data_IF_360212815239
#
_entry.id   IF_360212815239
#
_cell.length_a   1.000
_cell.length_b   1.000
_cell.length_c   1.000
_cell.angle_alpha   90.00
_cell.angle_beta   90.00
_cell.angle_gamma   90.00
#
_symmetry.space_group_name_H-M   'P 1'
#
loop_
_entity.id
_entity.type
_entity.pdbx_description
1 polymer ?
#
# COMPACT_ATOMS: atom_id res chain seq x y z
N UNK A 1 19.34 -39.55 30.54
CA UNK A 1 19.21 -38.15 30.06
C UNK A 1 18.70 -38.92 28.17
N UNK A 2 19.84 -39.39 27.47
CA UNK A 2 19.84 -39.26 26.36
C UNK A 2 18.63 -40.50 26.01
N UNK A 3 17.99 -41.16 26.89
CA UNK A 3 16.29 -41.84 26.33
C UNK A 3 15.16 -41.01 26.88
N UNK A 4 15.36 -40.19 27.32
CA UNK A 4 14.34 -38.67 27.70
C UNK A 4 14.56 -38.00 26.29
N UNK A 5 15.51 -37.57 25.95
CA UNK A 5 15.60 -36.80 25.04
C UNK A 5 15.33 -37.52 23.60
N UNK A 6 15.44 -38.87 23.58
CA UNK A 6 14.86 -39.43 22.43
C UNK A 6 13.15 -40.25 22.42
N UNK A 7 12.74 -39.91 23.65
CA UNK A 7 11.28 -40.44 24.01
C UNK A 7 10.77 -38.69 23.61
N UNK A 8 11.06 -37.12 24.06
CA UNK A 8 10.69 -35.99 23.60
C UNK A 8 10.84 -35.77 21.93
N UNK A 9 11.67 -36.12 21.24
CA UNK A 9 12.15 -35.80 19.99
C UNK A 9 11.30 -37.00 19.40
N UNK A 10 10.76 -38.26 19.62
CA UNK A 10 9.57 -39.00 19.12
C UNK A 10 8.59 -38.59 19.37
N UNK A 11 7.87 -37.88 20.23
CA UNK A 11 7.08 -37.08 20.93
C UNK A 11 6.46 -36.02 19.95
N UNK A 12 7.60 -35.21 19.91
CA UNK A 12 7.35 -34.19 18.62
C UNK A 12 7.27 -34.49 17.27
N UNK A 13 8.27 -35.68 16.91
CA UNK A 13 8.57 -35.91 15.52
C UNK A 13 7.13 -36.37 15.44
N UNK A 14 6.09 -37.27 16.00
CA UNK A 14 4.83 -37.79 15.81
C UNK A 14 3.72 -37.05 15.90
N UNK A 15 3.88 -35.60 16.97
CA UNK A 15 2.68 -34.66 17.20
C UNK A 15 2.95 -33.82 15.82
N UNK A 16 3.77 -33.51 14.91
CA UNK A 16 4.49 -33.07 13.52
C UNK A 16 3.76 -33.71 12.80
N UNK A 17 3.61 -35.27 12.42
CA UNK A 17 2.90 -36.02 11.37
C UNK A 17 1.40 -35.97 11.55
N UNK A 18 0.94 -36.18 12.84
CA UNK A 18 -0.17 -35.85 13.37
C UNK A 18 -0.51 -34.65 13.01
N UNK A 19 -0.09 -33.86 12.87
CA UNK A 19 -0.55 -32.15 13.07
C UNK A 19 -0.39 -32.21 11.39
N UNK A 20 0.49 -32.46 10.54
CA UNK A 20 0.70 -32.32 8.64
C UNK A 20 -0.30 -33.55 8.48
N UNK A 21 -0.96 -34.66 9.27
CA UNK A 21 -1.95 -35.28 8.45
C UNK A 21 -3.37 -34.65 8.74
N UNK A 22 -3.74 -34.16 9.60
CA UNK A 22 -4.49 -32.87 10.02
C UNK A 22 -4.79 -32.02 9.04
N UNK A 23 -3.99 -31.64 8.23
CA UNK A 23 -3.37 -30.20 7.34
C UNK A 23 -4.88 -31.02 5.84
N UNK A 24 -3.93 -31.79 5.94
CA UNK A 24 -5.01 -32.19 4.28
C UNK A 24 -6.61 -33.07 5.25
N UNK A 25 -7.33 -32.78 6.08
CA UNK A 25 -8.10 -32.88 6.10
C UNK A 25 -9.29 -31.28 6.29
N UNK A 26 -8.20 -30.46 6.50
CA UNK A 26 -8.87 -29.21 6.28
C UNK A 26 -9.54 -28.83 5.06
N UNK A 27 -11.07 -28.85 4.65
CA UNK A 27 -11.28 -28.04 3.60
C UNK A 27 -11.55 -26.56 3.37
N UNK A 28 -11.61 -26.23 4.80
CA UNK A 28 -11.33 -24.37 4.63
C UNK A 28 -11.10 -23.79 4.14
N UNK A 29 -11.94 -23.13 3.49
CA UNK A 29 -11.68 -22.28 1.68
C UNK A 29 -11.38 -20.90 2.72
N UNK A 30 -12.31 -20.42 3.40
CA UNK A 30 -11.89 -18.99 4.15
C UNK A 30 -11.36 -18.88 5.31
N UNK A 31 -10.19 -18.43 5.84
CA UNK A 31 -10.53 -17.93 6.94
C UNK A 31 -11.34 -16.92 7.73
N UNK A 32 -12.54 -17.31 8.63
CA UNK A 32 -13.01 -16.17 8.91
C UNK A 32 -12.59 -15.36 9.81
N UNK A 33 -11.21 -15.25 10.57
CA UNK A 33 -10.29 -14.49 11.53
C UNK A 33 -9.39 -13.91 10.76
N UNK A 34 -9.26 -14.32 9.61
CA UNK A 34 -7.87 -13.42 8.51
C UNK A 34 -8.78 -12.63 7.44
N UNK A 35 -10.29 -13.05 7.48
CA UNK A 35 -10.82 -12.61 6.53
C UNK A 35 -10.27 -12.42 4.91
N UNK A 36 -9.84 -13.52 4.90
CA UNK A 36 -8.98 -14.35 3.36
C UNK A 36 -9.04 -15.58 2.89
N UNK A 37 -9.06 -15.48 1.66
CA UNK A 37 -9.28 -16.85 1.01
C UNK A 37 -7.89 -18.07 1.56
N UNK A 38 -7.96 -19.42 1.58
CA UNK A 38 -6.84 -19.97 2.30
C UNK A 38 -6.49 -20.60 0.71
N UNK A 39 -5.04 -20.74 0.74
CA UNK A 39 -4.55 -21.41 -0.19
C UNK A 39 -5.09 -22.46 -0.52
N UNK A 40 -5.62 -22.70 -1.80
CA UNK A 40 -5.98 -23.93 -2.58
C UNK A 40 -4.70 -24.85 -2.63
N UNK A 41 -5.30 -26.14 -2.58
CA UNK A 41 -4.16 -27.36 -2.61
C UNK A 41 -3.82 -27.45 -4.43
N UNK A 42 -2.18 -27.52 -4.33
CA UNK A 42 -1.35 -27.57 -5.74
C UNK A 42 -1.48 -28.36 -6.50
N UNK A 43 -2.15 -27.88 -7.65
CA UNK A 43 -2.21 -28.93 -9.05
C UNK A 43 -0.66 -29.40 -9.23
N UNK A 44 -0.48 -30.95 -9.18
CA UNK A 44 0.58 -31.18 -10.14
C UNK A 44 0.76 -31.37 -11.12
N UNK A 45 1.77 -30.50 -11.89
CA UNK A 45 2.01 -31.18 -13.39
C UNK A 45 3.27 -30.47 -13.31
N UNK A 46 4.31 -30.71 -14.99
CA UNK A 46 5.36 -31.19 -15.39
C UNK A 46 5.71 -29.74 -15.01
N UNK A 47 5.22 -28.77 -15.27
CA UNK A 47 5.58 -27.50 -15.52
C UNK A 47 5.75 -26.95 -13.66
N UNK A 48 4.75 -27.02 -13.15
CA UNK A 48 4.66 -26.78 -12.07
C UNK A 48 5.93 -27.41 -10.75
N UNK A 49 5.86 -28.80 -11.71
CA UNK A 49 6.89 -29.24 -10.31
C UNK A 49 8.61 -28.58 -11.01
N UNK A 50 9.03 -28.39 -12.06
CA UNK A 50 10.08 -28.19 -12.38
C UNK A 50 10.45 -26.87 -12.27
N UNK A 51 10.01 -26.19 -11.98
CA UNK A 51 10.26 -25.06 -11.96
C UNK A 51 9.76 -24.29 -10.65
N UNK A 52 9.34 -25.46 -9.51
CA UNK A 52 9.36 -25.29 -8.35
C UNK A 52 8.05 -24.58 -7.85
N UNK A 53 7.18 -24.44 -8.17
CA UNK A 53 5.94 -23.83 -7.95
C UNK A 53 4.93 -24.86 -7.02
N UNK A 54 5.36 -25.99 -7.51
CA UNK A 54 4.41 -27.26 -6.82
C UNK A 54 4.77 -26.78 -5.50
N UNK A 55 5.95 -26.97 -5.15
CA UNK A 55 6.71 -26.72 -3.74
C UNK A 55 6.02 -25.71 -2.91
N UNK A 56 6.48 -24.42 -3.37
CA UNK A 56 5.92 -23.32 -2.70
C UNK A 56 4.38 -22.89 -2.26
N UNK A 57 3.82 -23.78 -3.17
CA UNK A 57 2.62 -23.38 -2.89
C UNK A 57 1.48 -24.57 -2.35
N UNK A 58 2.27 -25.74 -2.11
CA UNK A 58 2.25 -26.70 -0.91
C UNK A 58 2.83 -26.37 0.50
N UNK A 59 3.64 -25.79 0.18
CA UNK A 59 4.15 -24.87 1.34
C UNK A 59 2.92 -24.14 2.16
N UNK A 60 2.46 -23.27 1.08
CA UNK A 60 1.58 -21.74 1.24
C UNK A 60 0.51 -22.94 1.96
N UNK A 61 0.07 -24.10 1.36
CA UNK A 61 -1.36 -25.04 1.75
C UNK A 61 -1.50 -25.51 3.05
N UNK A 62 -0.06 -25.69 3.50
CA UNK A 62 0.24 -26.36 4.29
C UNK A 62 0.25 -25.23 5.72
N UNK A 63 0.96 -24.83 5.47
CA UNK A 63 1.14 -22.96 6.46
C UNK A 63 -0.23 -22.91 6.54
N UNK A 64 -1.34 -22.83 5.95
CA UNK A 64 -2.62 -21.85 6.08
C UNK A 64 -3.68 -22.86 6.44
N UNK A 65 -2.94 -24.22 6.42
CA UNK A 65 -4.43 -25.53 6.83
C UNK A 65 -3.73 -25.97 8.47
N UNK A 66 -2.36 -25.93 9.16
CA UNK A 66 -2.30 -26.53 10.52
C UNK A 66 -2.87 -25.85 11.53
N UNK A 67 -3.57 -27.67 12.09
CA UNK A 67 -4.56 -26.82 13.22
C UNK A 67 -3.80 -26.60 14.19
N UNK A 68 -4.56 -25.59 15.23
CA UNK A 68 -3.85 -25.14 15.79
C UNK A 68 -2.89 -24.12 16.18
N UNK A 69 -2.62 -23.18 14.75
CA UNK A 69 -1.74 -22.28 14.52
C UNK A 69 -1.77 -21.29 15.65
N UNK A 70 -2.80 -20.37 15.38
CA UNK A 70 -3.45 -20.27 16.63
C UNK A 70 -2.52 -19.91 17.80
N UNK A 71 -2.64 -21.59 18.80
CA UNK A 71 -2.20 -21.42 19.94
C UNK A 71 -0.57 -21.66 19.38
N UNK A 72 0.17 -22.58 18.36
CA UNK A 72 1.38 -22.11 18.36
C UNK A 72 2.18 -20.35 18.28
N UNK A 73 1.27 -19.71 17.78
CA UNK A 73 1.63 -18.42 17.59
C UNK A 73 1.54 -17.23 18.93
N UNK A 74 0.28 -18.21 19.55
CA UNK A 74 0.67 -17.72 21.02
C UNK A 74 1.51 -18.24 21.97
N UNK A 75 2.07 -19.36 21.94
CA UNK A 75 3.04 -19.96 22.63
C UNK A 75 4.23 -19.54 22.24
N UNK A 76 4.93 -19.01 20.90
CA UNK A 76 5.84 -18.35 20.72
C UNK A 76 5.84 -17.04 21.41
N UNK A 77 4.52 -16.32 21.06
CA UNK A 77 4.68 -14.86 21.77
C UNK A 77 4.70 -15.17 23.02
N UNK A 78 4.62 -16.22 23.85
CA UNK A 78 4.70 -16.52 25.19
C UNK A 78 5.62 -16.99 25.77
N UNK A 79 6.32 -17.42 24.79
CA UNK A 79 7.80 -17.96 23.86
C UNK A 79 8.74 -16.79 24.51
N UNK A 80 8.55 -15.77 23.77
CA UNK A 80 9.07 -14.73 23.35
C UNK A 80 9.61 -13.25 24.81
N UNK A 81 8.29 -13.64 25.03
CA UNK A 81 7.63 -13.03 26.32
C UNK A 81 8.53 -13.83 27.63
N UNK A 82 8.48 -14.77 27.51
CA UNK A 82 9.54 -15.71 28.68
C UNK A 82 11.08 -15.29 28.76
N UNK A 83 11.44 -15.06 27.63
CA UNK A 83 12.82 -15.15 26.99
C UNK A 83 13.70 -13.26 27.30
N UNK A 84 12.69 -12.74 27.29
CA UNK A 84 13.23 -11.34 27.42
C UNK A 84 13.68 -11.21 26.14
N UNK A 85 13.49 -11.85 25.16
CA UNK A 85 13.84 -11.00 23.57
C UNK A 85 12.90 -10.59 22.88
N UNK A 86 11.99 -9.29 23.07
CA UNK A 86 11.52 -8.53 22.05
C UNK A 86 12.15 -7.39 21.34
N UNK A 87 12.59 -8.29 19.95
CA UNK A 87 13.22 -7.34 19.37
C UNK A 87 12.49 -6.56 18.58
N UNK A 88 13.07 -5.19 19.26
CA UNK A 88 12.15 -4.09 18.38
C UNK A 88 12.13 -3.81 16.88
N UNK A 89 13.08 -4.16 16.26
CA UNK A 89 12.70 -4.21 15.05
C UNK A 89 12.99 -5.66 14.15
N UNK A 90 12.35 -6.18 13.45
CA UNK A 90 12.84 -7.09 12.78
C UNK A 90 12.78 -7.15 11.22
N UNK A 91 13.34 -7.79 10.18
CA UNK A 91 13.56 -6.89 9.08
C UNK A 91 13.23 -8.67 7.91
N UNK A 92 12.62 -8.43 7.01
CA UNK A 92 11.86 -9.56 6.50
C UNK A 92 12.53 -9.53 4.39
N UNK A 93 13.40 -10.68 4.36
CA UNK A 93 13.84 -10.50 2.94
C UNK A 93 12.93 -10.81 2.06
N UNK A 94 13.21 -10.10 0.30
CA UNK A 94 11.91 -10.22 -0.19
C UNK A 94 12.01 -11.94 -0.63
N UNK A 95 11.16 -12.58 -0.51
CA UNK A 95 10.29 -14.07 -1.41
C UNK A 95 10.80 -15.16 -0.58
N UNK A 96 10.87 -14.72 0.88
CA UNK A 96 11.11 -15.78 1.84
C UNK A 96 9.82 -15.47 2.54
N UNK A 97 9.00 -16.04 3.18
CA UNK A 97 8.16 -16.33 4.26
C UNK A 97 9.49 -16.90 5.60
N UNK A 98 9.36 -15.77 6.39
CA UNK A 98 9.83 -15.72 7.60
C UNK A 98 11.30 -16.34 7.93
N UNK A 99 12.19 -14.87 7.18
CA UNK A 99 13.81 -15.16 8.16
C UNK A 99 13.43 -14.06 9.29
N UNK A 100 14.03 -14.13 10.51
CA UNK A 100 13.90 -13.22 11.43
C UNK A 100 15.69 -12.78 11.27
N UNK A 101 15.48 -11.88 10.54
CA UNK A 101 17.16 -11.25 10.09
C UNK A 101 17.65 -9.96 11.89
N UNK A 102 18.09 -11.18 12.86
CA UNK A 102 18.64 -10.16 13.84
C UNK A 102 19.71 -9.11 13.17
N UNK A 103 19.65 -7.78 13.38
CA UNK A 103 20.73 -7.03 12.60
C UNK A 103 22.09 -7.21 14.03
N UNK A 104 23.17 -8.09 13.23
CA UNK A 104 24.21 -8.39 13.80
C UNK A 104 24.81 -7.73 15.09
N UNK A 105 24.49 -7.99 16.21
CA UNK A 105 24.63 -6.84 17.58
C UNK A 105 25.95 -6.13 18.27
N UNK A 106 26.29 -5.45 16.45
CA UNK A 106 27.54 -4.64 16.59
C UNK A 106 27.77 -3.13 16.47
N UNK A 107 26.56 -2.63 17.07
CA UNK A 107 26.62 -1.32 17.66
C UNK A 107 26.54 -1.54 18.80
N UNK A 108 28.12 -0.74 19.08
CA UNK A 108 28.27 -0.51 20.78
C UNK A 108 27.37 0.37 21.39
N UNK A 109 26.19 -0.34 22.44
CA UNK A 109 25.66 0.55 23.45
C UNK A 109 26.86 1.09 23.77
N UNK A 110 26.38 2.51 23.94
CA UNK A 110 26.83 3.47 24.76
C UNK A 110 26.84 3.38 26.35
N UNK A 111 28.10 3.30 26.83
CA UNK A 111 28.07 2.80 28.38
C UNK A 111 28.01 4.05 29.65
N UNK A 112 26.91 3.44 30.60
CA UNK A 112 26.07 4.75 31.59
C UNK A 112 27.14 5.52 32.12
N UNK A 113 27.02 6.98 31.82
CA UNK A 113 27.69 7.77 32.40
C UNK A 113 27.15 8.23 33.61
N UNK A 114 28.01 8.78 34.93
CA UNK A 114 27.63 8.60 36.07
C UNK A 114 27.27 9.90 36.38
N UNK A 115 26.29 9.97 37.23
CA UNK A 115 25.57 11.25 38.07
C UNK A 115 26.26 12.16 38.07
N UNK A 116 26.08 13.77 38.22
CA UNK A 116 26.88 14.65 38.63
C UNK A 116 25.83 16.00 38.70
N UNK A 117 25.44 15.91 39.80
CA UNK A 117 24.24 17.22 40.00
C UNK A 117 24.46 18.75 39.15
N UNK A 118 23.80 19.81 39.24
CA UNK A 118 23.25 20.58 38.51
C UNK A 118 23.96 21.86 38.71
N UNK A 119 24.59 22.65 38.03
CA UNK A 119 24.79 24.48 38.18
C UNK A 119 25.28 25.14 36.42
N UNK A 120 24.83 25.94 36.13
CA UNK A 120 23.81 26.67 35.95
C UNK A 120 23.32 27.35 34.51
N UNK A 121 22.47 27.94 33.67
CA UNK A 121 21.80 27.71 32.37
C UNK A 121 23.13 28.68 31.59
N UNK A 122 22.97 28.56 30.83
CA UNK A 122 23.74 29.81 29.58
C UNK A 122 22.77 29.38 28.51
N UNK A 123 21.80 30.46 28.15
CA UNK A 123 21.00 30.59 26.69
C UNK A 123 21.40 29.76 25.54
N UNK A 124 21.77 28.91 24.51
CA UNK A 124 21.55 29.45 23.38
C UNK A 124 20.42 28.74 22.48
N UNK A 125 20.16 29.46 21.33
CA UNK A 125 18.91 29.03 20.57
C UNK A 125 18.92 27.97 19.91
N UNK A 126 17.85 27.53 19.79
CA UNK A 126 17.62 26.16 18.95
C UNK A 126 17.54 26.15 17.64
N UNK A 127 18.99 25.77 17.04
CA UNK A 127 18.83 25.39 15.62
C UNK A 127 17.83 24.74 14.67
N UNK A 128 17.85 25.11 13.58
CA UNK A 128 16.71 25.06 13.00
C UNK A 128 16.37 23.93 12.71
N UNK A 129 14.96 23.20 12.73
CA UNK A 129 14.26 21.72 11.92
C UNK A 129 14.50 22.05 10.85
N UNK A 130 15.01 21.34 10.05
CA UNK A 130 14.78 21.40 8.51
C UNK A 130 13.49 21.39 7.96
N UNK A 131 12.84 22.99 7.98
CA UNK A 131 12.03 23.02 7.41
C UNK A 131 11.56 21.41 5.67
N UNK A 132 10.50 20.99 5.34
CA UNK A 132 10.87 20.20 4.38
C UNK A 132 10.35 21.51 3.32
N UNK A 133 10.87 21.32 2.13
CA UNK A 133 11.25 22.19 0.82
C UNK A 133 9.81 22.19 0.30
N UNK A 134 9.17 23.44 -0.19
CA UNK A 134 7.80 23.00 -1.33
C UNK A 134 8.35 22.55 -2.26
N UNK A 135 7.13 21.89 -3.13
CA UNK A 135 7.71 21.18 -4.35
C UNK A 135 8.23 22.25 -5.16
N UNK A 136 9.13 21.03 -6.14
CA UNK A 136 9.45 21.88 -7.28
C UNK A 136 8.98 22.40 -8.22
N UNK A 137 8.72 23.15 -8.86
CA UNK A 137 7.76 23.55 -10.05
C UNK A 137 8.72 22.56 -11.53
N UNK A 138 7.72 21.74 -12.26
CA UNK A 138 8.27 21.58 -13.20
C UNK A 138 9.11 22.57 -14.28
N UNK A 139 10.94 22.39 -13.91
CA UNK A 139 11.83 22.91 -15.13
C UNK A 139 12.58 23.60 -13.74
N UNK A 140 12.10 23.40 -12.68
CA UNK A 140 13.23 23.78 -11.14
C UNK A 140 14.34 23.32 -11.83
N UNK A 141 15.81 23.02 -11.18
CA UNK A 141 16.97 22.54 -11.02
C UNK A 141 16.70 21.33 -9.93
N UNK A 142 15.93 20.49 -10.20
CA UNK A 142 15.69 19.72 -9.12
C UNK A 142 17.16 18.76 -9.08
N UNK A 143 17.62 18.06 -8.00
CA UNK A 143 18.63 17.27 -7.87
C UNK A 143 19.00 16.04 -9.16
N UNK A 144 19.44 16.14 -9.96
CA UNK A 144 19.17 14.69 -11.09
C UNK A 144 20.21 13.96 -10.57
N UNK A 145 20.72 14.07 -9.45
CA UNK A 145 21.22 12.64 -8.91
C UNK A 145 20.83 11.90 -7.84
N UNK A 146 19.76 10.69 -7.88
CA UNK A 146 19.93 10.15 -7.01
C UNK A 146 21.02 9.35 -6.28
N UNK A 147 21.95 8.80 -6.72
CA UNK A 147 23.29 7.98 -6.57
C UNK A 147 23.71 8.22 -5.08
N UNK A 148 23.88 9.36 -4.47
CA UNK A 148 23.34 9.46 -3.00
C UNK A 148 22.87 9.24 -1.46
N UNK A 149 21.60 8.75 -2.47
CA UNK A 149 20.66 8.28 -1.48
C UNK A 149 20.94 6.84 -1.34
N UNK A 150 20.99 6.43 -2.15
CA UNK A 150 20.85 4.49 -2.36
C UNK A 150 21.11 3.60 -1.26
N UNK A 151 20.76 2.90 -0.94
CA UNK A 151 20.95 2.66 0.89
C UNK A 151 21.78 1.23 0.27
N UNK A 152 22.20 0.46 1.23
CA UNK A 152 22.95 -0.66 1.04
C UNK A 152 22.48 -1.77 0.98
N UNK A 153 21.14 -2.01 1.80
CA UNK A 153 20.67 -3.01 1.91
C UNK A 153 18.95 -3.59 1.46
N UNK A 154 19.63 -3.96 0.22
CA UNK A 154 18.33 -3.78 -0.81
C UNK A 154 17.99 -5.16 -0.86
N UNK A 155 17.73 -6.25 0.02
CA UNK A 155 17.57 -7.78 -0.26
C UNK A 155 16.24 -7.25 1.17
N UNK A 156 16.18 -6.32 1.70
CA UNK A 156 15.09 -6.86 2.69
C UNK A 156 13.92 -5.55 2.37
N UNK A 157 12.25 -5.56 2.20
CA UNK A 157 11.25 -5.54 1.76
C UNK A 157 10.05 -5.09 2.57
N UNK A 158 10.31 -5.32 3.78
CA UNK A 158 9.39 -5.35 5.01
C UNK A 158 10.34 -4.95 6.64
N UNK A 159 10.05 -4.25 6.94
CA UNK A 159 10.53 -4.16 8.16
C UNK A 159 9.12 -4.06 9.46
N UNK A 160 9.18 -4.95 10.45
CA UNK A 160 8.47 -4.66 11.60
C UNK A 160 9.00 -4.24 12.73
N UNK A 161 8.43 -2.86 13.29
CA UNK A 161 9.17 -2.01 13.99
C UNK A 161 8.11 -2.13 15.56
N UNK A 162 8.27 -2.62 16.14
CA UNK A 162 7.13 -2.55 17.43
C UNK A 162 5.97 -3.40 17.13
N UNK A 163 4.98 -2.90 17.08
CA UNK A 163 3.27 -3.15 16.46
C UNK A 163 2.89 -3.01 15.29
N UNK A 164 4.08 -2.45 14.42
CA UNK A 164 4.39 -1.57 12.75
C UNK A 164 5.29 -2.52 11.95
N UNK A 165 4.14 -3.00 10.51
CA UNK A 165 4.53 -3.23 9.55
C UNK A 165 5.38 -2.00 8.62
N UNK A 166 6.68 -1.89 8.40
CA UNK A 166 7.14 -0.77 7.22
C UNK A 166 7.39 -1.55 6.31
N UNK A 167 6.46 -0.94 4.85
CA UNK A 167 6.92 -1.40 3.72
C UNK A 167 8.68 -0.22 3.37
N UNK A 168 9.68 -0.66 2.37
CA UNK A 168 10.90 -0.20 2.19
C UNK A 168 11.03 0.13 0.88
N UNK A 169 11.11 1.27 0.70
CA UNK A 169 11.38 1.52 -0.32
C UNK A 169 12.75 1.58 -0.87
N UNK A 170 13.09 1.30 -2.16
CA UNK A 170 14.26 1.19 -2.61
C UNK A 170 14.59 1.48 -3.90
N UNK A 171 15.33 2.40 -4.09
CA UNK A 171 15.10 2.90 -5.86
C UNK A 171 15.79 2.30 -7.02
N UNK A 172 15.45 1.98 -7.85
CA UNK A 172 15.77 1.25 -9.11
C UNK A 172 15.53 2.48 -10.01
N UNK A 173 16.75 3.11 -11.01
CA UNK A 173 16.34 4.27 -11.92
C UNK A 173 16.09 3.84 -13.12
N UNK A 174 16.10 1.98 -13.82
CA UNK A 174 15.48 2.00 -14.29
C UNK A 174 14.17 1.81 -14.71
N UNK A 175 13.77 1.21 -13.33
CA UNK A 175 12.05 1.58 -13.06
C UNK A 175 11.04 2.72 -13.50
N UNK A 176 12.11 3.36 -12.42
CA UNK A 176 11.81 4.91 -11.88
C UNK A 176 11.36 5.54 -13.49
N UNK A 177 12.63 5.55 -14.20
CA UNK A 177 12.79 6.03 -15.60
C UNK A 177 11.44 5.28 -16.76
N UNK A 178 11.07 4.28 -16.72
CA UNK A 178 10.42 3.54 -17.50
C UNK A 178 9.01 3.73 -16.83
N UNK A 179 8.81 3.97 -15.41
CA UNK A 179 7.28 4.49 -15.04
C UNK A 179 7.12 6.49 -15.46
N UNK A 180 8.05 6.89 -15.16
CA UNK A 180 8.20 8.36 -15.75
C UNK A 180 8.12 8.27 -17.47
N UNK A 181 8.05 7.47 -18.23
CA UNK A 181 8.07 6.97 -19.97
C UNK A 181 6.63 6.61 -19.74
N UNK A 182 6.02 5.90 -18.61
CA UNK A 182 4.72 5.68 -19.37
C UNK A 182 3.41 7.22 -18.63
N UNK A 183 4.17 7.42 -17.88
CA UNK A 183 2.98 8.71 -17.34
C UNK A 183 3.50 10.10 -18.80
N UNK A 184 4.65 10.19 -19.18
CA UNK A 184 5.14 11.04 -20.41
C UNK A 184 4.37 10.60 -21.82
N UNK A 185 3.69 9.60 -21.74
CA UNK A 185 3.24 8.78 -23.18
C UNK A 185 1.78 9.30 -22.81
N UNK A 186 1.29 9.08 -21.60
CA UNK A 186 -0.03 9.96 -21.45
C UNK A 186 -0.32 11.20 -21.76
N UNK A 187 0.98 12.36 -21.50
CA UNK A 187 0.70 13.39 -21.37
C UNK A 187 1.37 14.04 -23.24
N UNK A 188 1.71 13.02 -23.86
CA UNK A 188 1.70 13.32 -25.37
C UNK A 188 0.31 13.10 -26.05
N UNK A 189 -0.34 12.08 -25.28
CA UNK A 189 -1.50 11.52 -26.30
C UNK A 189 -2.84 12.09 -25.53
N UNK A 190 -2.70 12.93 -24.43
CA UNK A 190 -3.60 13.35 -23.55
C UNK A 190 -4.22 14.59 -24.44
N UNK A 191 -5.51 15.38 -25.03
CA UNK A 191 -5.52 16.15 -25.69
C UNK A 191 -4.91 17.98 -24.54
N UNK A 192 -5.24 18.73 -25.71
CA UNK A 192 -4.11 20.12 -24.80
C UNK A 192 -4.79 21.15 -24.20
N UNK A 193 -6.42 20.80 -24.17
CA UNK A 193 -7.36 21.01 -23.27
C UNK A 193 -7.42 20.70 -21.85
N UNK A 194 -6.88 19.69 -21.41
CA UNK A 194 -7.06 18.63 -20.50
C UNK A 194 -5.74 19.12 -19.03
N UNK A 195 -6.17 19.47 -18.26
CA UNK A 195 -5.41 19.60 -16.84
C UNK A 195 -4.98 18.38 -17.07
N UNK A 196 -3.35 18.45 -16.53
CA UNK A 196 -2.75 16.94 -16.11
C UNK A 196 -2.21 17.26 -14.47
N UNK A 197 -2.23 16.40 -13.35
CA UNK A 197 -1.55 16.24 -12.62
C UNK A 197 -0.88 15.29 -12.31
N UNK A 198 0.21 14.84 -11.15
CA UNK A 198 0.77 13.84 -11.09
C UNK A 198 0.86 13.67 -9.14
N UNK A 199 0.50 12.72 -9.02
CA UNK A 199 0.81 12.54 -7.25
C UNK A 199 0.92 11.03 -6.91
N UNK A 200 2.11 11.18 -6.56
CA UNK A 200 2.78 9.99 -5.59
C UNK A 200 2.85 10.45 -4.06
N UNK A 201 2.38 9.44 -3.58
CA UNK A 201 1.80 9.61 -2.06
C UNK A 201 3.38 8.41 -2.07
N UNK A 202 3.75 8.96 -0.31
CA UNK A 202 4.87 8.37 0.30
C UNK A 202 3.97 7.01 0.78
N UNK A 203 5.05 6.00 1.25
CA UNK A 203 4.31 5.24 2.09
C UNK A 203 5.15 5.64 3.52
N UNK A 204 4.47 4.78 4.63
CA UNK A 204 4.61 5.79 6.49
C UNK A 204 6.27 5.25 6.78
N UNK A 205 7.36 4.87 6.06
CA UNK A 205 8.52 4.15 6.17
C UNK A 205 9.29 6.32 5.77
N UNK A 206 8.84 6.63 4.13
CA UNK A 206 8.88 7.99 4.20
C UNK A 206 8.93 9.32 5.05
N UNK A 207 8.11 8.84 5.94
CA UNK A 207 7.37 10.21 7.11
C UNK A 207 8.60 9.65 8.28
N UNK A 208 9.39 8.75 8.55
CA UNK A 208 10.03 8.77 9.85
C UNK A 208 11.53 9.31 9.62
N UNK A 209 11.53 10.33 8.77
CA UNK A 209 12.70 11.11 9.02
C UNK A 209 14.18 9.85 8.92
N UNK A 210 15.25 10.06 9.50
CA UNK A 210 16.39 9.68 9.89
C UNK A 210 16.69 8.35 10.33
N UNK A 211 15.36 7.77 10.93
CA UNK A 211 15.57 6.54 11.70
C UNK A 211 16.06 5.34 11.19
N UNK A 212 15.16 4.97 9.82
CA UNK A 212 15.67 4.23 8.67
C UNK A 212 15.99 3.96 7.55
N UNK A 213 16.81 5.35 7.36
CA UNK A 213 17.71 5.52 6.40
C UNK A 213 18.70 4.46 6.04
N UNK A 214 18.84 3.69 6.51
CA UNK A 214 19.95 2.57 6.01
C UNK A 214 19.23 1.46 5.32
N UNK A 215 18.01 1.33 5.49
CA UNK A 215 17.04 0.32 4.85
C UNK A 215 16.20 0.88 3.79
N UNK A 216 15.75 2.20 4.07
CA UNK A 216 14.51 2.54 3.20
C UNK A 216 15.05 4.15 2.14
N UNK A 217 15.38 3.85 1.24
CA UNK A 217 15.83 5.25 0.64
C UNK A 217 14.75 6.42 0.27
N UNK A 218 15.10 7.78 0.60
CA UNK A 218 14.35 9.10 1.04
C UNK A 218 13.39 9.17 -0.06
N UNK A 219 12.10 9.05 -0.06
CA UNK A 219 11.05 9.38 -0.62
C UNK A 219 10.58 10.49 -1.11
N UNK A 220 11.15 11.24 -0.22
CA UNK A 220 10.80 12.75 -0.93
C UNK A 220 11.43 13.11 -2.07
N UNK A 221 12.94 12.48 -1.51
CA UNK A 221 14.32 12.87 -3.00
C UNK A 221 13.53 12.10 -4.39
N UNK A 222 12.89 10.62 -3.82
CA UNK A 222 12.66 10.24 -4.82
C UNK A 222 11.24 10.41 -5.61
N UNK A 223 10.42 10.98 -5.08
CA UNK A 223 9.36 11.85 -5.98
C UNK A 223 9.70 13.23 -6.70
N UNK A 224 10.79 13.71 -5.91
CA UNK A 224 11.03 15.16 -6.71
C UNK A 224 12.30 14.32 -7.49
N UNK A 225 13.03 13.56 -7.61
CA UNK A 225 13.60 13.19 -8.81
C UNK A 225 12.44 12.64 -10.27
N UNK A 226 11.48 11.96 -9.94
CA UNK A 226 10.37 11.30 -10.27
C UNK A 226 9.93 12.20 -11.60
N UNK A 227 9.35 14.02 -10.55
CA UNK A 227 8.83 14.71 -11.06
C UNK A 227 9.13 15.28 -11.81
N UNK A 228 11.05 15.41 -11.66
CA UNK A 228 11.36 16.26 -12.71
C UNK A 228 11.77 15.26 -14.02
N UNK A 229 11.69 14.30 -14.21
CA UNK A 229 11.39 13.53 -15.22
C UNK A 229 9.97 13.66 -16.25
N UNK A 230 9.15 13.99 -15.76
CA UNK A 230 7.56 14.29 -16.30
C UNK A 230 7.86 15.35 -17.12
N UNK A 231 6.71 15.29 -17.90
CA UNK A 231 6.21 16.01 -19.34
C UNK A 231 5.99 17.66 -18.62
N UNK A 232 6.39 18.74 -19.14
CA UNK A 232 5.83 19.94 -18.37
C UNK A 232 4.40 20.43 -18.13
N UNK A 233 3.30 19.60 -18.95
CA UNK A 233 2.17 19.31 -18.59
C UNK A 233 1.74 18.78 -17.12
N UNK A 234 2.80 18.18 -16.44
CA UNK A 234 2.39 17.57 -15.64
C UNK A 234 2.57 18.89 -14.34
N UNK A 235 0.86 19.37 -13.63
CA UNK A 235 0.95 19.90 -12.75
C UNK A 235 1.45 19.07 -11.50
N UNK A 236 2.92 18.75 -10.47
CA UNK A 236 2.80 17.68 -9.72
C UNK A 236 2.55 17.85 -8.21
N UNK A 237 1.97 17.42 -7.75
CA UNK A 237 1.26 17.79 -6.45
C UNK A 237 1.91 16.91 -5.28
N UNK A 238 2.31 18.04 -4.12
CA UNK A 238 2.88 17.89 -3.20
C UNK A 238 2.23 17.34 -1.78
N UNK A 239 2.19 16.13 -2.19
CA UNK A 239 1.73 15.14 -0.69
C UNK A 239 2.79 15.31 0.47
N UNK A 240 4.08 15.30 0.22
CA UNK A 240 4.91 14.88 1.57
C UNK A 240 5.20 15.75 2.06
N UNK A 241 4.75 16.86 2.27
CA UNK A 241 4.89 18.40 3.30
C UNK A 241 3.78 17.89 4.04
N UNK A 242 2.69 17.94 3.68
CA UNK A 242 1.48 17.94 4.17
C UNK A 242 1.48 16.89 5.63
N UNK A 243 1.44 15.51 4.50
CA UNK A 243 1.68 14.23 5.24
C UNK A 243 2.47 14.10 6.89
N UNK A 244 4.02 15.03 6.25
CA UNK A 244 5.07 15.23 7.12
C UNK A 244 4.73 15.87 8.36
N UNK A 245 4.44 17.17 8.02
CA UNK A 245 3.85 17.53 9.31
C UNK A 245 2.61 17.35 10.01
N UNK A 246 1.66 16.38 9.72
CA UNK A 246 1.17 16.01 10.16
C UNK A 246 1.22 13.69 10.85
N UNK A 247 2.54 13.58 10.76
CA UNK A 247 2.87 12.33 10.67
C UNK A 247 2.57 11.88 12.42
N UNK A 248 2.31 12.49 13.10
CA UNK A 248 1.80 12.17 14.46
C UNK A 248 0.71 11.75 14.68
N UNK A 249 -0.27 12.40 13.69
CA UNK A 249 -1.67 11.67 13.77
C UNK A 249 -1.41 10.14 13.27
N UNK A 250 -2.59 9.72 13.11
CA UNK A 250 -2.64 8.21 12.61
C UNK A 250 -3.03 8.27 11.10
N UNK A 251 -1.96 8.32 10.07
CA UNK A 251 -1.65 8.75 8.80
C UNK A 251 -2.18 7.36 7.51
N UNK A 252 -1.03 6.17 8.90
CA UNK A 252 -1.01 4.84 8.08
C UNK A 252 -1.63 3.64 8.50
N UNK A 253 -2.00 2.99 8.41
CA UNK A 253 -2.00 2.06 8.80
C UNK A 253 -0.93 0.93 9.52
N UNK A 254 -0.83 -0.04 10.28
CA UNK A 254 0.25 -0.70 11.33
C UNK A 254 0.51 -1.55 10.53
N UNK A 255 -0.80 -2.43 10.14
CA UNK A 255 -1.13 -4.09 9.55
C UNK A 255 -1.07 -3.72 8.09
N UNK A 256 -1.23 -2.85 7.11
CA UNK A 256 -1.37 -2.45 6.14
C UNK A 256 -0.62 -1.34 4.94
N UNK A 257 -0.44 -1.78 4.16
CA UNK A 257 0.52 -0.84 3.41
C UNK A 257 -0.32 0.36 2.87
N UNK A 258 -1.74 0.60 2.97
CA UNK A 258 -1.93 2.09 2.62
C UNK A 258 -1.68 2.80 3.53
N UNK A 259 -2.22 4.54 3.64
CA UNK A 259 -2.67 5.30 4.07
C UNK A 259 -4.35 5.34 4.82
N UNK A 260 -4.44 5.51 5.93
CA UNK A 260 -5.61 6.13 6.54
C UNK A 260 -6.78 6.81 5.60
N UNK A 261 -7.89 7.30 5.53
CA UNK A 261 -8.33 8.26 5.23
C UNK A 261 -7.99 9.44 5.25
N UNK A 262 -7.33 9.46 6.53
CA UNK A 262 -7.04 11.11 7.37
C UNK A 262 -5.60 11.33 6.77
N UNK A 263 -4.98 10.11 5.96
CA UNK A 263 -3.36 10.59 5.43
C UNK A 263 -3.70 11.09 3.93
N UNK A 264 -5.07 10.16 3.15
CA UNK A 264 -5.64 10.56 1.89
C UNK A 264 -6.24 11.82 2.26
N UNK A 265 -6.58 12.14 3.03
CA UNK A 265 -7.36 13.87 3.05
C UNK A 265 -6.31 15.09 3.06
N UNK A 266 -4.98 14.81 3.55
CA UNK A 266 -3.79 15.56 3.68
C UNK A 266 -3.35 15.83 1.91
N UNK A 267 -3.05 14.46 1.35
CA UNK A 267 -2.97 14.79 -0.08
C UNK A 267 -4.14 15.27 -1.01
N UNK A 268 -5.26 15.25 -1.05
CA UNK A 268 -6.49 15.35 -1.12
C UNK A 268 -6.57 16.77 -1.24
N UNK A 269 -6.45 17.61 0.20
CA UNK A 269 -6.28 18.57 0.42
C UNK A 269 -5.11 19.25 -1.11
N UNK A 270 -4.15 18.54 -0.63
CA UNK A 270 -3.11 19.30 -1.74
C UNK A 270 -3.46 19.52 -3.44
N UNK A 271 -3.95 18.28 -3.24
CA UNK A 271 -4.33 18.42 -4.88
C UNK A 271 -5.45 19.03 -5.38
N UNK A 272 -6.44 19.65 -4.17
CA UNK A 272 -7.83 20.43 -4.35
C UNK A 272 -7.40 22.26 -4.49
N UNK A 273 -6.41 22.32 -3.65
CA UNK A 273 -5.46 23.42 -3.54
C UNK A 273 -4.82 23.85 -5.11
N UNK A 274 -4.26 22.91 -5.19
CA UNK A 274 -3.39 23.27 -6.75
C UNK A 274 -4.39 23.08 -8.02
N UNK A 275 -5.40 22.38 -8.11
CA UNK A 275 -6.51 22.33 -8.82
C UNK A 275 -7.34 23.03 -8.56
N UNK A 276 -7.66 24.52 -7.31
CA UNK A 276 -8.51 25.27 -7.43
C UNK A 276 -10.05 24.43 -7.16
N UNK A 277 -10.14 24.06 -6.13
CA UNK A 277 -11.08 22.74 -6.22
C UNK A 277 -11.00 23.45 -4.39
N UNK A 278 -12.88 23.66 -4.50
CA UNK A 278 -12.90 23.42 -2.99
C UNK A 278 -13.58 22.03 -2.42
N UNK A 279 -13.43 21.65 -1.36
CA UNK A 279 -13.01 20.42 -0.52
C UNK A 279 -13.67 20.59 0.96
N UNK A 280 -14.38 19.85 1.52
CA UNK A 280 -15.13 19.51 2.97
C UNK A 280 -14.13 19.71 3.67
N UNK A 281 -14.14 20.69 4.86
CA UNK A 281 -13.26 20.43 6.23
C UNK A 281 -13.41 19.40 6.87
N UNK A 282 -12.62 18.50 7.58
CA UNK A 282 -12.47 17.17 7.74
C UNK A 282 -13.42 17.20 9.08
N UNK A 283 -13.62 18.79 9.98
CA UNK A 283 -13.99 18.67 10.85
C UNK A 283 -15.73 18.94 10.50
N UNK A 284 -16.22 18.87 9.50
CA UNK A 284 -17.63 18.94 9.08
C UNK A 284 -18.17 17.46 8.68
N UNK A 285 -16.81 16.70 9.13
CA UNK A 285 -17.20 15.48 8.45
C UNK A 285 -17.79 14.69 9.77
N UNK A 286 -18.78 13.70 9.18
CA UNK A 286 -19.40 12.32 10.76
C UNK A 286 -18.05 11.05 10.40
N UNK A 287 -17.03 11.28 11.40
CA UNK A 287 -16.43 10.22 11.81
C UNK A 287 -16.80 8.83 12.21
N UNK A 288 -16.83 8.12 11.59
CA UNK A 288 -17.34 6.30 11.31
C UNK A 288 -15.81 5.54 11.81
N UNK A 289 -15.87 4.72 12.00
CA UNK A 289 -14.99 3.93 13.17
C UNK A 289 -15.58 2.34 12.50
N UNK A 290 -14.38 1.22 11.58
CA UNK A 290 -14.23 0.07 11.81
C UNK A 290 -13.49 -0.80 12.54
N UNK A 291 -13.26 -1.65 13.25
CA UNK A 291 -12.26 -1.98 14.46
C UNK A 291 -11.71 -3.45 13.68
N UNK A 292 -11.10 -3.62 14.47
CA UNK A 292 -10.26 -5.02 14.34
C UNK A 292 -9.48 -5.12 12.44
N UNK A 293 -9.08 -4.12 12.38
CA UNK A 293 -8.72 -4.45 10.57
C UNK A 293 -7.10 -4.93 11.08
N UNK A 294 -6.89 -6.15 10.43
CA UNK A 294 -5.03 -6.95 10.53
C UNK A 294 -5.49 -6.64 8.52
N UNK A 295 -4.07 -5.61 8.10
CA UNK A 295 -4.43 -5.54 6.72
C UNK A 295 -3.13 -6.54 5.68
N UNK A 296 -3.10 -6.17 4.58
CA UNK A 296 -2.66 -7.16 3.76
C UNK A 296 -0.57 -7.27 4.11
N UNK A 297 -0.15 -6.22 4.68
CA UNK A 297 1.23 -6.53 5.42
C UNK A 297 1.16 -7.60 6.48
N UNK A 298 0.24 -7.56 7.64
CA UNK A 298 -0.08 -8.72 8.29
C UNK A 298 -0.21 -9.76 7.82
N UNK A 299 -1.30 -9.49 6.89
CA UNK A 299 -1.77 -11.18 6.26
C UNK A 299 -0.78 -11.89 5.50
N UNK A 300 0.67 -11.13 5.02
CA UNK A 300 1.34 -11.96 4.64
C UNK A 300 2.91 -11.99 5.43
N UNK A 301 2.71 -11.38 6.49
CA UNK A 301 4.27 -11.46 7.86
C UNK A 301 3.27 -11.53 8.90
N UNK A 302 2.86 -12.67 9.54
CA UNK A 302 2.46 -12.69 10.78
C UNK A 302 2.76 -12.72 12.11
N UNK A 303 3.65 -11.32 12.24
CA UNK A 303 4.38 -10.80 13.70
C UNK A 303 2.97 -10.45 14.26
N UNK A 304 3.71 -11.33 15.60
CA UNK A 304 2.91 -11.37 16.81
C UNK A 304 1.95 -9.92 17.20
N UNK A 305 3.33 -9.51 17.48
CA UNK A 305 2.83 -7.86 18.14
C UNK A 305 2.01 -6.99 17.18
N UNK A 306 1.91 -7.02 16.00
CA UNK A 306 0.80 -6.21 14.99
C UNK A 306 -0.55 -7.29 15.42
N UNK A 307 -0.59 -8.50 15.16
CA UNK A 307 -1.76 -8.98 15.15
C UNK A 307 -2.25 -8.86 16.76
N UNK A 308 -1.83 -8.64 17.71
CA UNK A 308 -2.80 -8.70 18.76
C UNK A 308 -3.08 -6.67 19.29
N UNK A 309 -2.36 -5.97 18.23
CA UNK A 309 -2.84 -5.00 18.57
C UNK A 309 -3.53 -4.30 16.63
N UNK A 310 -4.74 -4.76 16.42
CA UNK A 310 -5.19 -4.48 14.83
C UNK A 310 -5.63 -3.59 14.76
N UNK A 311 -5.78 -2.58 13.67
CA UNK A 311 -5.85 -1.56 13.44
C UNK A 311 -7.46 -1.20 13.35
N UNK A 312 -8.13 -0.07 13.12
CA UNK A 312 -9.04 0.71 13.06
C UNK A 312 -9.06 1.55 11.60
N UNK A 313 -10.27 1.49 10.83
CA UNK A 313 -10.34 2.17 9.78
C UNK A 313 -11.27 3.01 10.04
N UNK A 314 -11.31 4.00 10.07
CA UNK A 314 -11.36 5.45 10.44
C UNK A 314 -12.35 6.13 8.45
N UNK A 315 -13.29 5.98 8.59
CA UNK A 315 -14.34 6.67 7.27
C UNK A 315 -14.88 8.36 7.37
N UNK A 316 -14.92 8.67 6.64
CA UNK A 316 -15.59 10.16 7.06
C UNK A 316 -16.96 10.61 6.10
N UNK A 317 -17.94 10.76 6.63
CA UNK A 317 -19.26 11.26 5.62
C UNK A 317 -19.79 12.34 5.56
N UNK A 318 -19.17 13.31 4.50
CA UNK A 318 -19.83 14.73 4.35
C UNK A 318 -21.15 14.69 4.28
N UNK A 319 -22.16 15.67 5.17
CA UNK A 319 -23.70 16.17 5.11
C UNK A 319 -24.00 14.84 4.91
N UNK A 320 -23.67 13.31 5.62
CA UNK A 320 -24.27 12.05 6.13
C UNK A 320 -24.73 11.67 4.48
N UNK A 321 -23.92 12.10 3.20
CA UNK A 321 -24.50 11.78 1.81
C UNK A 321 -23.18 10.24 1.89
N UNK A 322 -23.62 9.38 1.49
CA UNK A 322 -23.10 7.94 0.75
C UNK A 322 -23.36 7.91 -0.03
N UNK A 323 -23.23 8.46 -1.74
CA UNK A 323 -23.44 8.23 -2.81
C UNK A 323 -23.51 7.13 -3.56
N UNK A 324 -24.35 6.60 -4.90
CA UNK A 324 -23.79 5.66 -5.08
C UNK A 324 -22.80 6.26 -6.33
N UNK A 325 -21.86 4.95 -6.92
CA UNK A 325 -21.17 4.84 -7.71
C UNK A 325 -21.15 3.52 -8.82
N UNK A 326 -21.17 3.73 -10.37
CA UNK A 326 -20.92 2.32 -10.98
C UNK A 326 -19.49 1.85 -11.07
N UNK A 327 -19.88 0.48 -10.59
CA UNK A 327 -18.65 -0.50 -10.73
C UNK A 327 -19.20 -1.22 -12.24
N UNK A 328 -17.48 -1.08 -12.96
CA UNK A 328 -17.42 -1.78 -14.03
C UNK A 328 -16.55 -3.00 -13.83
N UNK A 329 -16.74 -4.20 -14.39
CA UNK A 329 -15.92 -5.89 -14.37
C UNK A 329 -16.44 -6.23 -15.55
N UNK A 330 -15.33 -7.34 -15.92
CA UNK A 330 -15.31 -8.16 -16.76
C UNK A 330 -15.66 -9.62 -16.09
N UNK A 331 -17.05 -9.85 -16.70
CA UNK A 331 -16.82 -11.79 -16.46
C UNK A 331 -16.61 -12.24 -16.79
N UNK A 332 -16.32 -13.85 -17.02
CA UNK A 332 -15.55 -14.80 -17.57
C UNK A 332 -15.48 -14.91 -18.79
N UNK A 333 -16.64 -14.50 -19.35
CA UNK A 333 -16.75 -14.55 -20.97
C UNK A 333 -15.73 -12.77 -21.40
N UNK A 334 -15.36 -12.38 -20.85
CA UNK A 334 -14.67 -11.07 -21.28
C UNK A 334 -15.45 -10.15 -21.29
N UNK A 335 -16.87 -10.31 -21.26
CA UNK A 335 -17.64 -9.01 -21.38
C UNK A 335 -17.85 -7.84 -20.04
N UNK A 336 -17.66 -6.50 -20.46
CA UNK A 336 -18.04 -5.66 -19.44
C UNK A 336 -19.27 -5.51 -19.12
N UNK A 337 -19.25 -5.85 -17.85
CA UNK A 337 -20.97 -5.17 -16.78
C UNK A 337 -20.38 -4.51 -15.96
N UNK A 338 -21.52 -3.74 -15.44
CA UNK A 338 -21.65 -2.83 -14.29
C UNK A 338 -23.13 -3.21 -13.57
N UNK A 339 -22.21 -2.66 -11.92
CA UNK A 339 -23.30 -2.36 -10.87
C UNK A 339 -23.21 -1.19 -10.34
N UNK A 340 -24.40 -1.25 -9.46
CA UNK A 340 -24.72 0.01 -8.57
C UNK A 340 -23.86 -0.11 -7.34
N UNK A 341 -22.80 0.31 -6.39
CA UNK A 341 -22.73 0.23 -4.92
C UNK A 341 -22.43 1.64 -4.76
N UNK A 342 -22.11 1.93 -3.16
CA UNK A 342 -22.31 3.59 -2.37
C UNK A 342 -20.33 3.07 -2.60
N UNK A 343 -20.13 4.92 -2.15
CA UNK A 343 -18.71 4.96 -2.35
C UNK A 343 -17.89 4.81 -0.96
N UNK A 344 -18.59 4.59 0.05
CA UNK A 344 -18.06 3.54 0.98
C UNK A 344 -19.03 2.45 1.47
N UNK A 345 -18.69 1.26 1.04
CA UNK A 345 -18.99 0.11 0.46
C UNK A 345 -19.23 -1.12 1.67
N UNK A 346 -20.24 -0.33 2.90
CA UNK A 346 -20.92 -1.54 3.95
C UNK A 346 -20.50 -2.75 3.33
N UNK A 347 -20.91 -2.91 2.33
CA UNK A 347 -21.08 -4.79 1.46
C UNK A 347 -20.13 -5.07 1.69
N UNK A 348 -18.86 -4.34 1.25
CA UNK A 348 -17.44 -4.91 0.58
C UNK A 348 -17.06 -5.52 2.03
N UNK A 349 -17.29 -4.46 3.31
CA UNK A 349 -16.91 -5.03 4.79
C UNK A 349 -17.60 -6.14 5.57
N UNK A 350 -18.51 -6.50 5.27
CA UNK A 350 -19.84 -7.30 5.72
C UNK A 350 -19.33 -8.20 6.21
N UNK A 351 -18.00 -9.21 5.99
CA UNK A 351 -17.35 -10.30 6.39
C UNK A 351 -15.98 -10.04 7.22
N UNK A 352 -15.71 -8.52 7.31
CA UNK A 352 -14.81 -8.54 8.09
C UNK A 352 -14.18 -7.00 7.84
N UNK A 353 -13.66 -6.01 8.39
CA UNK A 353 -13.11 -5.07 8.49
C UNK A 353 -12.01 -5.47 7.25
N UNK A 354 -12.19 -4.61 6.42
CA UNK A 354 -11.29 -4.83 4.91
C UNK A 354 -11.24 -3.08 4.19
N UNK A 355 -9.98 -3.03 3.56
CA UNK A 355 -9.74 -1.45 3.01
C UNK A 355 -10.54 -1.46 1.99
N UNK A 356 -11.37 -2.52 1.04
CA UNK A 356 -12.36 -2.40 0.32
C UNK A 356 -13.74 -1.49 0.71
N UNK A 357 -13.70 -1.07 2.08
CA UNK A 357 -15.26 0.20 2.28
C UNK A 357 -14.41 0.78 1.56
N UNK A 358 -13.48 1.55 0.99
CA UNK A 358 -13.52 2.16 -0.03
C UNK A 358 -13.61 1.93 -1.32
N UNK A 359 -14.50 2.50 -2.47
CA UNK A 359 -14.85 2.59 -3.43
C UNK A 359 -15.16 0.68 -3.99
N UNK A 360 -15.45 -0.23 -2.79
CA UNK A 360 -15.09 -1.14 -3.24
C UNK A 360 -14.34 -2.06 -3.94
N UNK A 361 -13.17 -1.78 -3.46
CA UNK A 361 -11.73 -2.00 -4.07
C UNK A 361 -11.26 -1.57 -5.78
N UNK A 362 -10.61 -2.45 -6.50
CA UNK A 362 -10.21 -2.06 -7.13
C UNK A 362 -10.91 -2.83 -8.84
N UNK A 363 -11.44 -1.44 -9.93
CA UNK A 363 -12.10 -1.74 -10.64
C UNK A 363 -11.56 -1.66 -11.70
N UNK A 364 -11.60 -2.23 -13.27
CA UNK A 364 -11.06 -1.15 -14.93
C UNK A 364 -12.07 -0.21 -15.24
N UNK A 365 -12.82 0.26 -14.31
CA UNK A 365 -13.61 1.82 -13.96
C UNK A 365 -14.75 1.79 -13.23
N UNK A 366 -14.66 2.95 -12.26
CA UNK A 366 -15.78 3.58 -11.82
C UNK A 366 -15.97 4.60 -12.45
N UNK A 367 -17.51 4.79 -12.38
CA UNK A 367 -18.06 6.21 -12.73
C UNK A 367 -19.05 6.76 -11.48
N UNK A 368 -18.47 7.63 -11.03
CA UNK A 368 -19.23 8.19 -10.52
C UNK A 368 -20.05 9.90 -10.89
N UNK A 369 -21.01 10.29 -10.64
CA UNK A 369 -21.57 11.58 -11.16
C UNK A 369 -22.39 11.85 -10.10
N UNK A 370 -21.87 13.38 -10.19
CA UNK A 370 -22.45 14.21 -8.75
C UNK A 370 -23.53 14.81 -8.93
N UNK A 371 -25.12 14.55 -8.91
CA UNK A 371 -26.55 15.04 -9.41
C UNK A 371 -26.44 16.83 -9.20
N UNK A 372 -25.71 17.32 -8.24
CA UNK A 372 -25.72 18.86 -7.46
C UNK A 372 -25.47 19.41 -8.32
N UNK A 373 -23.73 19.11 -8.86
CA UNK A 373 -22.88 19.57 -9.83
C UNK A 373 -23.19 20.52 -11.08
N UNK A 374 -23.89 21.58 -11.60
CA UNK A 374 -24.81 21.89 -12.76
C UNK A 374 -23.00 22.62 -13.30
N UNK A 375 -22.70 22.25 -14.15
CA UNK A 375 -22.02 22.06 -15.71
C UNK A 375 -20.47 22.47 -14.86
N UNK A 376 -20.07 21.29 -13.96
CA UNK A 376 -18.50 21.06 -13.26
C UNK A 376 -17.51 20.31 -14.22
N UNK A 377 -16.16 20.19 -13.44
CA UNK A 377 -15.39 19.33 -14.30
C UNK A 377 -15.73 18.37 -14.31
N UNK A 378 -14.93 17.17 -14.95
CA UNK A 378 -15.10 15.69 -15.07
C UNK A 378 -13.77 15.18 -14.94
N UNK A 379 -13.31 14.66 -13.79
CA UNK A 379 -12.07 14.49 -13.24
C UNK A 379 -12.07 12.91 -14.19
N UNK A 380 -10.89 12.69 -14.48
CA UNK A 380 -10.43 11.20 -15.02
C UNK A 380 -9.02 10.87 -13.61
N UNK A 381 -9.03 10.04 -13.12
CA UNK A 381 -8.10 9.15 -12.10
C UNK A 381 -8.04 8.09 -12.70
N UNK A 382 -6.23 8.39 -13.25
CA UNK A 382 -5.53 6.36 -13.13
C UNK A 382 -4.74 6.26 -12.19
N UNK A 383 -5.25 5.09 -11.44
CA UNK A 383 -4.17 4.82 -10.29
C UNK A 383 -3.95 3.49 -9.88
N UNK A 384 -3.35 3.28 -8.59
CA UNK A 384 -3.15 2.25 -7.82
C UNK A 384 -4.24 2.18 -6.49
N UNK A 385 -4.39 1.53 -5.45
CA UNK A 385 -5.08 0.89 -4.87
C UNK A 385 -5.20 2.44 -3.42
N UNK A 386 -3.90 2.99 -3.80
CA UNK A 386 -4.14 4.28 -2.49
C UNK A 386 -5.49 5.72 -2.87
N UNK A 387 -5.56 5.54 -4.34
CA UNK A 387 -6.62 6.35 -4.26
C UNK A 387 -7.68 5.85 -4.08
N UNK A 388 -8.34 5.10 -3.84
CA UNK A 388 -9.53 4.41 -3.04
C UNK A 388 -10.00 5.12 -1.74
N UNK A 389 -9.20 5.83 -0.88
CA UNK A 389 -9.38 6.48 0.47
C UNK A 389 -9.21 7.97 0.01
N UNK A 390 -8.47 8.48 -1.23
CA UNK A 390 -8.31 10.13 -1.62
C UNK A 390 -9.90 10.10 -2.54
N UNK A 391 -10.37 9.39 -3.49
CA UNK A 391 -11.26 9.88 -4.30
C UNK A 391 -12.85 10.35 -3.58
N UNK A 392 -12.78 9.68 -2.37
CA UNK A 392 -14.06 9.74 -1.74
C UNK A 392 -14.31 11.16 -1.10
N UNK A 393 -13.04 11.83 -1.23
CA UNK A 393 -12.76 13.13 -0.82
C UNK A 393 -13.32 14.28 -1.87
N UNK A 394 -13.13 14.17 -3.41
CA UNK A 394 -13.74 14.87 -4.33
C UNK A 394 -14.59 14.31 -4.87
N UNK A 395 -15.74 13.96 -4.64
CA UNK A 395 -17.14 13.51 -4.65
C UNK A 395 -17.87 14.88 -4.99
N UNK A 396 -17.72 16.15 -4.45
CA UNK A 396 -18.29 17.00 -4.01
C UNK A 396 -17.84 18.60 -4.64
N UNK A 397 -16.88 17.79 -5.32
CA UNK A 397 -15.89 19.01 -6.00
C UNK A 397 -15.76 18.57 -7.65
N UNK A 398 -16.40 17.69 -8.27
CA UNK A 398 -16.14 17.41 -9.61
C UNK A 398 -17.76 16.72 -9.90
N UNK A 399 -18.43 17.00 -11.21
CA UNK A 399 -19.48 16.47 -11.60
C UNK A 399 -19.56 15.40 -12.08
N UNK A 400 -18.24 14.92 -12.58
CA UNK A 400 -18.03 13.19 -12.79
C UNK A 400 -16.79 12.90 -12.20
N UNK A 401 -16.39 11.99 -11.76
CA UNK A 401 -15.22 11.09 -11.37
C UNK A 401 -15.37 10.00 -12.35
N UNK A 402 -14.46 9.54 -13.08
CA UNK A 402 -13.99 8.48 -13.54
C UNK A 402 -12.62 7.85 -13.48
N UNK A 403 -12.54 6.35 -12.49
CA UNK A 403 -11.12 6.19 -12.28
C UNK A 403 -11.08 4.96 -12.58
N UNK A 404 -10.07 5.03 -13.43
CA UNK A 404 -9.39 4.10 -14.02
C UNK A 404 -8.11 3.27 -13.22
N UNK A 405 -7.81 1.62 -13.17
CA UNK A 405 -7.47 0.66 -12.69
C UNK A 405 -6.47 0.15 -14.04
N UNK A 406 -5.22 0.14 -13.74
CA UNK A 406 -4.27 0.18 -15.22
C UNK A 406 -4.07 -1.30 -14.90
N UNK A 407 -4.27 -2.19 -14.21
CA UNK A 407 -4.06 -3.90 -13.94
C UNK A 407 -5.51 -4.34 -14.78
N UNK A 408 -6.47 -3.93 -14.84
CA UNK A 408 -7.52 -4.63 -15.23
C UNK A 408 -8.32 -3.69 -16.99
N UNK A 409 -8.27 -2.76 -16.67
CA UNK A 409 -8.77 -1.72 -17.84
C UNK A 409 -8.24 -2.31 -19.21
N UNK A 410 -9.25 -2.45 -20.20
CA UNK A 410 -8.92 -3.19 -21.35
C UNK A 410 -9.77 -1.81 -22.40
N UNK A 411 -10.20 -0.38 -21.76
CA UNK A 411 -10.80 0.55 -22.79
C UNK A 411 -9.90 1.12 -23.01
N UNK A 412 -9.31 2.04 -24.24
CA UNK A 412 -8.94 2.94 -24.72
C UNK A 412 -8.93 4.43 -23.85
N UNK A 413 -8.23 4.94 -23.04
CA UNK A 413 -8.66 5.98 -21.72
C UNK A 413 -8.87 7.36 -23.03
N UNK A 414 -7.97 7.45 -23.68
CA UNK A 414 -8.18 8.63 -24.94
C UNK A 414 -9.48 9.21 -25.68
N UNK A 415 -10.06 7.39 -25.95
CA UNK A 415 -11.50 7.90 -26.33
C UNK A 415 -12.82 8.02 -25.26
N UNK A 416 -12.51 7.53 -24.19
CA UNK A 416 -12.74 8.15 -23.28
C UNK A 416 -12.95 8.89 -22.47
N UNK A 417 -11.94 9.30 -22.87
CA UNK A 417 -11.20 11.60 -22.56
C UNK A 417 -12.27 12.10 -23.16
N UNK A 418 -11.88 11.94 -24.62
CA UNK A 418 -13.18 12.71 -25.44
C UNK A 418 -14.82 12.49 -25.01
N UNK A 419 -15.06 11.51 -24.94
CA UNK A 419 -16.70 10.87 -25.05
C UNK A 419 -16.87 12.10 -23.67
N UNK A 420 -16.34 11.46 -22.63
CA UNK A 420 -16.78 11.64 -21.63
C UNK A 420 -16.61 13.61 -20.72
N UNK A 421 -15.92 13.58 -22.20
CA UNK A 421 -15.67 15.52 -21.73
C UNK A 421 -14.53 15.84 -20.98
N UNK A 422 -13.52 14.61 -20.60
CA UNK A 422 -12.56 15.03 -19.00
C UNK A 422 -12.27 16.37 -18.99
N UNK A 423 -12.30 16.60 -18.18
CA UNK A 423 -11.57 18.35 -18.32
C UNK A 423 -10.43 18.05 -17.23
N UNK A 424 -10.02 16.97 -16.51
CA UNK A 424 -9.05 17.63 -15.44
C UNK A 424 -8.92 15.21 -15.59
N UNK A 425 -7.44 15.83 -15.45
CA UNK A 425 -6.75 13.92 -15.41
C UNK A 425 -5.85 14.35 -14.35
N UNK A 426 -5.51 13.09 -13.36
CA UNK A 426 -4.52 13.19 -12.46
C UNK A 426 -4.30 11.22 -12.61
N UNK A 427 -2.80 10.92 -12.32
CA UNK A 427 -2.28 9.80 -11.91
C UNK A 427 -2.03 10.08 -10.04
N UNK A 428 -2.44 9.08 -10.13
CA UNK A 428 -2.26 8.87 -8.49
C UNK A 428 -1.76 7.37 -7.92
N UNK A 429 -0.29 7.21 -7.62
CA UNK A 429 -0.56 6.03 -7.00
C UNK A 429 0.95 6.29 -5.72
N UNK A 430 1.26 5.51 -4.84
CA UNK A 430 2.19 5.69 -3.96
C UNK A 430 3.48 5.23 -4.54
N UNK A 431 4.64 5.73 -3.96
CA UNK A 431 5.82 5.84 -4.61
C UNK A 431 6.75 4.22 -4.66
N UNK A 432 5.69 3.11 -3.83
CA UNK A 432 6.21 2.19 -4.60
C UNK A 432 5.68 1.56 -6.23
N UNK A 433 4.70 1.84 -6.57
CA UNK A 433 4.60 1.73 -8.23
C UNK A 433 5.27 2.37 -9.26
N UNK A 434 6.23 2.79 -8.70
CA UNK A 434 7.45 3.57 -9.58
C UNK A 434 8.44 2.53 -9.68
N UNK A 435 8.48 1.56 -8.78
CA UNK A 435 9.66 0.10 -8.53
C UNK A 435 9.09 -0.80 -9.00
N UNK A 436 8.09 -1.02 -9.15
CA UNK A 436 6.63 -2.35 -9.47
C UNK A 436 6.82 -2.59 -10.61
N UNK A 437 7.72 -3.43 -11.23
CA UNK A 437 7.83 -3.52 -12.98
C UNK A 437 6.17 -3.92 -13.53
N UNK A 438 5.79 -4.56 -13.09
CA UNK A 438 4.89 -5.07 -13.73
C UNK A 438 3.24 -4.68 -13.36
N UNK A 439 3.49 -3.53 -12.57
CA UNK A 439 2.70 -2.13 -12.93
C UNK A 439 2.64 -0.85 -13.60
N UNK A 440 4.03 -0.98 -13.81
CA UNK A 440 5.01 0.12 -14.83
C UNK A 440 4.52 -0.51 -16.07
N UNK A 441 4.17 -1.73 -16.61
CA UNK A 441 4.42 -2.50 -17.71
C UNK A 441 2.52 -2.20 -17.91
N UNK A 442 1.58 -2.55 -17.04
CA UNK A 442 0.23 -2.08 -17.12
C UNK A 442 0.45 -0.69 -17.34
N UNK A 443 0.66 0.00 -17.17
CA UNK A 443 0.39 1.66 -16.82
C UNK A 443 1.27 2.20 -18.17
N UNK A 444 2.32 1.68 -18.98
CA UNK A 444 2.58 1.55 -20.37
C UNK A 444 1.63 0.90 -21.47
N UNK A 445 1.34 -0.12 -21.29
CA UNK A 445 -0.07 -0.49 -21.97
C UNK A 445 -1.23 0.53 -22.33
N UNK A 446 -1.60 0.65 -20.80
CA UNK A 446 -2.96 1.88 -21.15
C UNK A 446 -2.49 3.36 -21.46
N UNK A 447 -1.06 4.12 -21.20
CA UNK A 447 -0.64 4.61 -22.07
C UNK A 447 -0.39 4.79 -23.58
N UNK A 448 -0.44 3.86 -24.13
CA UNK A 448 -0.12 3.21 -25.08
C UNK A 448 -1.34 3.56 -26.48
N UNK A 449 -2.67 3.24 -25.35
CA UNK A 449 -3.93 2.93 -25.48
C UNK A 449 -3.99 1.25 -26.20
N UNK A 450 -3.37 0.46 -25.73
CA UNK A 450 -3.14 -0.44 -26.71
C UNK A 450 -4.84 -1.81 -25.57
N UNK A 451 -4.78 -2.20 -26.14
CA UNK A 451 -6.41 -3.17 -25.62
C UNK A 451 -4.42 -4.22 -24.44
N UNK A 452 -5.00 -4.41 -23.26
CA UNK A 452 -3.92 -4.85 -22.68
C UNK A 452 -3.69 -6.24 -23.11
N UNK A 453 -2.34 -6.51 -23.53
CA UNK A 453 -2.08 -8.28 -23.67
C UNK A 453 -1.73 -9.32 -22.78
N UNK A 454 -1.92 -8.66 -21.59
CA UNK A 454 -2.07 -9.59 -20.45
C UNK A 454 -3.34 -10.07 -19.91
N UNK A 455 -3.37 -11.56 -21.11
CA UNK A 455 -4.20 -12.81 -21.21
C UNK A 455 -3.78 -13.56 -20.33
N UNK A 456 -4.35 -14.14 -19.37
CA UNK A 456 -3.76 -15.06 -17.84
C UNK A 456 -2.32 -15.14 -17.21
N UNK A 457 -3.20 -14.30 -16.26
CA UNK A 457 -2.99 -15.10 -15.07
C UNK A 457 -4.51 -14.97 -14.57
N UNK A 458 -4.68 -16.51 -13.85
CA UNK A 458 -5.91 -16.58 -12.72
C UNK A 458 -5.75 -15.32 -12.12
N UNK A 459 -6.66 -14.76 -11.67
CA UNK A 459 -6.51 -13.95 -10.12
C UNK A 459 -5.65 -14.56 -9.54
N UNK A 460 -4.62 -13.42 -9.32
CA UNK A 460 -3.33 -13.65 -8.01
C UNK A 460 -4.04 -12.98 -7.13
N UNK A 461 -4.21 -13.39 -5.97
CA UNK A 461 -4.39 -13.08 -4.91
C UNK A 461 -3.75 -11.99 -4.30
N UNK A 462 -2.57 -12.00 -4.91
CA UNK A 462 -1.19 -11.26 -4.43
C UNK A 462 -1.44 -9.77 -4.48
N UNK A 463 -2.34 -8.65 -5.81
CA UNK A 463 -3.12 -7.52 -5.58
C UNK A 463 -4.06 -7.25 -5.45
N UNK A 464 -5.00 -7.84 -4.82
CA UNK A 464 -6.38 -7.20 -4.94
C UNK A 464 -6.91 -7.51 -3.56
N UNK A 465 -6.59 -6.55 -2.39
CA UNK A 465 -7.46 -6.58 -1.13
C UNK A 465 -6.55 -5.47 -0.55
#
# INVERSE_FOLDING_TARGET
MKKLTVLVFLVLLCGCAVLTAATFRSQALISEKENRSLQAFPVLNRQTYLNGTFFKDLEAYIYDHVPLRERVLEYTALYDKIKGIEPEIMALEKGNSMNLVNPDGNTKAPKPEKEKKPEPEEKKEPGQEETPSLPLKPGQKAETDFSQYKTQTQNISIMAVKDTLLQLFHFHEENVSAYAKALNTFAAKMPENVRMYSLLAPTQVGLTGEEYKDFSDPQDKAIEYIYSLLNPRYETIEAFAPLFAHRQEYLYFRSDHHWTQLGAYYAAQAFARQAGLAMPDIADCERHSLENFLGYLYSNNQVSKVGQHPDRIDYYIYQGKNPEIECFFYDETETLNSYMQTVFSLSAVANGTNYGIFLSGDYPRLVYKNPESAGGRVLMVVKDSYANAFVPWLIHSFQKIIVIDPRTCKDNIYDLVVKEQVTDFVVLDYIMAADLESFIGMMQELAEGRRSSYVNQKRNPDFGV
#
